data_IF_275355921030
#
_entry.id   IF_275355921030
#
_cell.length_a   1.000
_cell.length_b   1.000
_cell.length_c   1.000
_cell.angle_alpha   90.00
_cell.angle_beta   90.00
_cell.angle_gamma   90.00
#
_symmetry.space_group_name_H-M   'P 1'
#
loop_
_entity.id
_entity.type
_entity.pdbx_description
1 polymer ?
#
# COMPACT_ATOMS: atom_id res chain seq x y z
N UNK A 1 13.23 -61.55 -12.92
CA UNK A 1 14.18 -60.55 -12.84
C UNK A 1 13.76 -59.26 -13.23
N UNK A 2 13.86 -58.63 -11.92
CA UNK A 2 14.17 -57.23 -12.62
C UNK A 2 14.30 -56.57 -10.65
N UNK A 3 15.48 -56.38 -10.60
CA UNK A 3 15.99 -55.91 -9.10
C UNK A 3 15.44 -55.24 -8.00
N UNK A 4 15.38 -55.43 -7.13
CA UNK A 4 15.17 -54.49 -5.97
C UNK A 4 15.84 -53.53 -5.99
N UNK A 5 15.60 -52.26 -5.56
CA UNK A 5 16.04 -51.10 -5.86
C UNK A 5 17.09 -50.78 -5.02
N UNK A 6 18.61 -50.62 -5.29
CA UNK A 6 19.09 -50.41 -4.85
C UNK A 6 19.35 -48.87 -4.71
N UNK A 7 19.08 -48.52 -3.05
CA UNK A 7 19.66 -47.28 -2.08
C UNK A 7 19.69 -47.84 -1.01
N UNK A 8 20.20 -48.35 -0.11
CA UNK A 8 20.77 -48.45 0.93
C UNK A 8 21.00 -46.94 1.61
N UNK A 9 20.52 -46.82 2.93
CA UNK A 9 21.22 -45.42 3.31
C UNK A 9 22.44 -45.54 4.28
N UNK A 10 23.80 -45.26 3.85
CA UNK A 10 24.80 -45.59 4.56
C UNK A 10 24.97 -44.40 5.49
N UNK A 11 24.82 -44.65 6.89
CA UNK A 11 25.36 -43.64 8.20
C UNK A 11 26.61 -44.09 8.26
N UNK A 12 27.45 -42.76 8.14
CA UNK A 12 28.88 -42.51 8.57
C UNK A 12 28.59 -41.99 9.65
N UNK A 13 29.16 -42.49 11.10
CA UNK A 13 29.29 -42.42 11.96
C UNK A 13 30.49 -41.65 12.63
N UNK A 14 30.99 -40.84 13.30
CA UNK A 14 31.93 -40.25 14.30
C UNK A 14 31.83 -40.95 14.91
N UNK A 15 32.58 -41.96 15.75
CA UNK A 15 32.20 -42.24 17.36
C UNK A 15 33.13 -41.36 18.46
N UNK A 16 32.56 -40.50 19.28
CA UNK A 16 32.94 -39.99 20.31
C UNK A 16 32.08 -39.27 21.50
N UNK A 17 31.52 -40.50 22.02
CA UNK A 17 30.35 -40.86 22.92
C UNK A 17 30.61 -39.84 24.48
N UNK A 18 30.22 -38.80 24.69
CA UNK A 18 29.72 -38.99 26.06
C UNK A 18 28.29 -38.77 26.47
N UNK A 19 27.78 -39.36 27.43
CA UNK A 19 26.78 -39.47 27.90
C UNK A 19 25.58 -38.18 27.66
N UNK A 20 25.06 -38.57 26.84
CA UNK A 20 23.71 -37.19 26.21
C UNK A 20 22.65 -37.79 26.02
N UNK A 21 22.03 -38.69 26.46
CA UNK A 21 20.89 -39.87 25.72
C UNK A 21 19.30 -38.63 25.90
N UNK A 22 19.18 -37.44 26.04
CA UNK A 22 18.37 -36.69 26.40
C UNK A 22 17.90 -36.23 25.22
N UNK A 23 19.26 -35.52 24.49
CA UNK A 23 19.81 -34.69 23.64
C UNK A 23 18.96 -35.39 22.32
N UNK A 24 20.10 -36.94 22.13
CA UNK A 24 19.79 -37.77 21.19
C UNK A 24 18.62 -38.82 20.93
N UNK A 25 17.62 -38.43 21.98
CA UNK A 25 15.87 -39.14 21.71
C UNK A 25 15.30 -37.59 20.90
N UNK A 26 15.51 -36.49 21.37
CA UNK A 26 14.79 -35.37 20.45
C UNK A 26 15.44 -34.36 19.34
N UNK A 27 16.81 -34.50 19.48
CA UNK A 27 17.80 -33.94 18.11
C UNK A 27 19.13 -34.92 18.04
N UNK A 28 19.14 -35.30 16.79
CA UNK A 28 20.77 -35.88 16.48
C UNK A 28 21.59 -34.82 16.59
N UNK A 29 22.81 -35.95 17.21
CA UNK A 29 23.67 -34.82 17.32
C UNK A 29 24.58 -35.21 16.18
N UNK A 30 25.13 -33.92 15.44
CA UNK A 30 26.16 -34.34 14.07
C UNK A 30 25.58 -34.26 12.84
N UNK A 31 24.28 -33.99 12.33
CA UNK A 31 23.71 -34.28 11.41
C UNK A 31 23.90 -33.30 10.99
N UNK A 32 24.46 -32.53 9.80
CA UNK A 32 24.45 -31.88 9.25
C UNK A 32 23.63 -32.32 7.79
N UNK A 33 22.80 -31.51 7.54
CA UNK A 33 21.75 -31.72 6.64
C UNK A 33 21.47 -33.22 6.00
N UNK A 34 19.87 -33.05 6.75
CA UNK A 34 18.88 -33.40 6.25
C UNK A 34 17.92 -34.17 6.99
N UNK A 35 17.14 -33.48 7.73
CA UNK A 35 15.77 -34.25 8.88
C UNK A 35 14.83 -34.65 7.68
N UNK A 36 14.79 -35.96 7.92
CA UNK A 36 13.62 -36.90 7.19
C UNK A 36 13.12 -37.33 7.76
N UNK A 37 12.62 -36.83 9.24
CA UNK A 37 11.55 -36.63 10.01
C UNK A 37 10.26 -35.82 9.41
N UNK A 38 9.52 -36.14 8.51
CA UNK A 38 8.39 -36.05 7.91
C UNK A 38 7.33 -36.05 9.37
N UNK A 39 7.58 -35.53 10.03
CA UNK A 39 6.52 -34.50 11.06
C UNK A 39 5.28 -34.45 9.81
N UNK A 40 4.25 -34.53 9.62
CA UNK A 40 3.22 -34.61 8.90
C UNK A 40 3.44 -33.01 8.66
N UNK A 41 3.67 -31.93 8.06
CA UNK A 41 3.81 -31.17 7.34
C UNK A 41 2.73 -30.78 6.79
N UNK A 42 1.62 -30.47 7.64
CA UNK A 42 0.61 -30.72 7.26
C UNK A 42 0.14 -28.45 7.62
N UNK A 43 -1.00 -28.10 7.21
CA UNK A 43 -1.73 -27.03 7.96
C UNK A 43 -2.91 -27.92 8.76
N UNK A 44 -3.17 -27.39 9.89
CA UNK A 44 -4.23 -27.78 10.32
C UNK A 44 -5.52 -27.02 9.69
N UNK A 45 -6.74 -28.02 9.99
CA UNK A 45 -7.43 -28.20 9.24
C UNK A 45 -8.55 -26.66 9.47
N UNK A 46 -8.35 -26.13 10.39
CA UNK A 46 -8.89 -24.81 10.42
C UNK A 46 -7.98 -23.82 11.21
N UNK A 47 -7.25 -23.97 10.05
CA UNK A 47 -6.29 -22.52 9.59
C UNK A 47 -6.89 -21.36 8.73
N UNK A 48 -6.89 -20.42 9.46
CA UNK A 48 -7.15 -19.29 8.91
C UNK A 48 -6.96 -19.13 7.58
N UNK A 49 -5.96 -19.56 6.54
CA UNK A 49 -5.21 -19.58 5.25
C UNK A 49 -6.47 -20.20 4.26
N UNK A 50 -7.25 -21.31 4.70
CA UNK A 50 -8.52 -21.41 4.21
C UNK A 50 -9.66 -21.20 3.52
N UNK A 51 -9.75 -20.24 4.87
CA UNK A 51 -10.58 -19.18 4.99
C UNK A 51 -10.65 -18.22 4.20
N UNK A 52 -9.24 -17.59 3.79
CA UNK A 52 -8.78 -16.55 3.38
C UNK A 52 -9.17 -16.88 1.80
N UNK A 53 -8.73 -18.38 1.59
CA UNK A 53 -9.17 -18.90 -0.15
C UNK A 53 -10.06 -18.33 0.01
N UNK A 54 -11.35 -19.53 0.20
CA UNK A 54 -12.42 -19.21 0.31
C UNK A 54 -13.02 -18.12 -0.30
N UNK A 55 -12.71 -17.05 0.69
CA UNK A 55 -13.30 -15.99 0.45
C UNK A 55 -12.26 -15.06 -0.99
N UNK A 56 -11.52 -15.45 -1.16
CA UNK A 56 -11.03 -14.78 -2.29
C UNK A 56 -11.52 -15.03 -3.41
N UNK A 57 -11.67 -16.75 -3.50
CA UNK A 57 -12.23 -17.16 -4.40
C UNK A 57 -14.00 -16.57 -5.45
N UNK A 58 -14.31 -16.01 -4.67
CA UNK A 58 -15.57 -15.15 -5.37
C UNK A 58 -15.45 -13.89 -5.29
N UNK A 59 -14.09 -13.06 -4.92
CA UNK A 59 -14.15 -12.08 -5.14
C UNK A 59 -13.17 -11.66 -6.70
N UNK A 60 -13.88 -10.73 -7.81
CA UNK A 60 -13.29 -10.27 -8.87
C UNK A 60 -12.27 -9.66 -9.10
N UNK A 61 -10.87 -9.94 -9.25
CA UNK A 61 -9.68 -9.39 -9.68
C UNK A 61 -9.22 -8.89 -10.75
N UNK A 62 -10.82 -8.87 -12.00
CA UNK A 62 -10.52 -8.21 -12.89
C UNK A 62 -9.83 -6.82 -13.23
N UNK A 63 -10.03 -5.70 -12.34
CA UNK A 63 -9.12 -4.69 -12.41
C UNK A 63 -7.57 -4.63 -11.75
N UNK A 64 -7.29 -5.43 -10.35
CA UNK A 64 -6.17 -6.62 -10.28
C UNK A 64 -5.36 -6.81 -11.45
N UNK A 65 -5.83 -7.46 -12.70
CA UNK A 65 -4.86 -8.24 -13.40
C UNK A 65 -5.55 -6.84 -14.61
N UNK A 66 -5.88 -5.97 -15.09
CA UNK A 66 -6.02 -5.24 -16.17
C UNK A 66 -4.73 -4.90 -16.29
N UNK A 67 -4.11 -4.28 -14.79
CA UNK A 67 -2.72 -3.83 -14.78
C UNK A 67 -1.46 -4.72 -14.93
N UNK A 68 -2.19 -5.70 -15.57
CA UNK A 68 -0.73 -6.67 -16.07
C UNK A 68 -0.42 -6.69 -17.29
N UNK A 69 1.08 -6.84 -17.11
CA UNK A 69 1.25 -6.70 -18.60
C UNK A 69 1.87 -8.05 -19.39
N UNK A 70 1.39 -8.17 -20.31
CA UNK A 70 1.26 -10.05 -21.39
C UNK A 70 2.93 -9.65 -21.53
N UNK A 71 3.78 -8.28 -21.81
CA UNK A 71 5.06 -8.01 -22.23
C UNK A 71 6.31 -8.40 -21.43
N UNK A 72 7.19 -9.19 -21.37
CA UNK A 72 8.21 -9.14 -20.32
C UNK A 72 8.40 -10.08 -20.02
N UNK A 73 9.23 -10.19 -18.66
CA UNK A 73 9.66 -11.65 -17.66
C UNK A 73 8.14 -12.22 -17.48
N UNK A 74 7.59 -13.04 -17.34
CA UNK A 74 6.65 -13.61 -16.40
C UNK A 74 6.95 -12.73 -15.06
N UNK A 75 6.23 -12.22 -14.17
CA UNK A 75 5.60 -11.81 -12.97
C UNK A 75 5.48 -12.98 -12.10
N UNK A 76 5.62 -12.31 -10.65
CA UNK A 76 4.42 -13.20 -10.09
C UNK A 76 2.82 -13.01 -10.05
N UNK A 77 1.61 -13.94 -9.80
CA UNK A 77 0.49 -13.71 -9.88
C UNK A 77 -0.08 -12.89 -8.86
N UNK A 78 -0.30 -11.77 -9.45
CA UNK A 78 -1.19 -10.39 -8.41
C UNK A 78 -2.06 -10.71 -7.72
N UNK A 79 -2.89 -12.26 -7.66
CA UNK A 79 -3.73 -12.63 -6.92
C UNK A 79 -3.15 -13.91 -5.80
N UNK A 80 -1.92 -13.92 -6.37
CA UNK A 80 -1.18 -14.73 -5.05
C UNK A 80 -0.76 -13.17 -4.37
N UNK A 81 0.28 -12.53 -4.47
CA UNK A 81 0.56 -11.28 -4.26
C UNK A 81 -0.08 -10.60 -3.07
N UNK A 82 -1.62 -10.61 -3.72
CA UNK A 82 -2.69 -9.70 -2.95
C UNK A 82 -3.57 -10.92 -1.80
N UNK A 83 -3.22 -12.35 -2.00
CA UNK A 83 -3.55 -13.26 -0.76
C UNK A 83 -2.60 -13.14 0.28
N UNK A 84 -0.97 -13.19 -0.27
CA UNK A 84 0.02 -13.20 0.64
C UNK A 84 0.03 -11.71 1.52
N UNK A 85 -0.47 -10.72 0.79
CA UNK A 85 -0.16 -9.16 1.39
C UNK A 85 -1.36 -9.20 2.66
N UNK A 86 -3.33 -9.99 2.16
CA UNK A 86 -3.84 -9.57 3.02
C UNK A 86 -3.85 -10.82 4.01
N UNK A 87 -3.54 -11.99 3.99
CA UNK A 87 -3.13 -12.83 5.00
C UNK A 87 -1.78 -12.50 5.90
N UNK A 88 -1.04 -11.39 5.42
CA UNK A 88 -0.22 -11.09 6.68
C UNK A 88 -1.07 -9.85 7.47
N UNK A 89 -1.68 -9.17 6.83
CA UNK A 89 -2.24 -8.12 7.47
C UNK A 89 -3.62 -8.86 8.53
N UNK A 90 -4.05 -10.34 8.00
CA UNK A 90 -4.70 -10.75 9.11
C UNK A 90 -4.38 -11.16 10.03
N UNK A 91 -2.72 -11.37 9.90
CA UNK A 91 -1.81 -11.82 11.55
C UNK A 91 -1.32 -10.88 11.94
N UNK A 92 -1.96 -9.56 11.53
CA UNK A 92 -1.06 -8.40 12.13
C UNK A 92 0.25 -7.97 11.53
N UNK A 93 0.71 -8.33 10.67
CA UNK A 93 2.18 -8.65 10.17
C UNK A 93 2.22 -7.44 8.82
N UNK A 94 3.05 -6.07 8.79
CA UNK A 94 2.69 -5.14 8.30
C UNK A 94 3.91 -4.93 7.33
N UNK A 95 5.43 -5.39 7.92
CA UNK A 95 6.89 -5.13 7.89
C UNK A 95 7.30 -6.29 6.50
N UNK A 96 7.39 -5.68 4.60
CA UNK A 96 7.40 -5.98 3.87
C UNK A 96 8.45 -7.57 4.36
N UNK A 97 10.29 -7.17 4.93
CA UNK A 97 10.95 -7.83 5.41
C UNK A 97 10.46 -9.08 6.00
N UNK A 98 9.35 -9.08 6.66
CA UNK A 98 8.71 -9.75 7.58
C UNK A 98 8.07 -10.88 7.16
N UNK A 99 6.83 -10.73 6.00
CA UNK A 99 6.20 -11.13 5.04
C UNK A 99 7.47 -12.18 4.14
N UNK A 100 8.35 -11.77 3.40
CA UNK A 100 9.01 -12.16 3.32
C UNK A 100 9.88 -13.68 3.41
N UNK A 101 10.08 -13.07 4.48
CA UNK A 101 10.87 -14.05 5.77
C UNK A 101 9.71 -15.28 6.08
N UNK A 102 8.77 -15.22 5.51
CA UNK A 102 7.55 -15.81 6.32
C UNK A 102 7.14 -16.77 5.03
N UNK A 103 7.34 -16.21 3.79
CA UNK A 103 6.95 -16.78 2.69
C UNK A 103 8.11 -17.86 2.75
N UNK A 104 9.48 -17.79 3.31
CA UNK A 104 9.94 -19.05 3.29
C UNK A 104 9.99 -19.98 4.62
N UNK A 105 9.49 -19.69 5.71
CA UNK A 105 9.66 -19.98 6.84
C UNK A 105 8.31 -20.96 7.42
N UNK A 106 7.26 -20.31 7.03
CA UNK A 106 5.53 -20.56 7.48
C UNK A 106 5.03 -21.53 6.09
N UNK A 107 4.31 -21.96 6.46
CA UNK A 107 3.46 -23.46 6.18
C UNK A 107 2.56 -22.82 5.02
N UNK A 108 1.82 -21.62 5.91
CA UNK A 108 0.70 -21.40 5.36
C UNK A 108 0.86 -20.37 4.56
N UNK A 109 2.07 -19.27 4.43
CA UNK A 109 3.02 -18.22 3.30
C UNK A 109 3.41 -19.14 2.32
N UNK A 110 3.75 -20.27 2.20
CA UNK A 110 4.58 -21.39 1.51
C UNK A 110 3.36 -21.70 0.77
N UNK A 111 2.04 -22.37 1.18
CA UNK A 111 1.02 -23.13 0.07
C UNK A 111 0.34 -21.68 -0.77
N UNK A 112 0.21 -20.53 0.09
CA UNK A 112 -0.21 -19.16 -0.78
C UNK A 112 0.36 -18.99 -1.34
N UNK A 113 2.22 -19.07 -1.98
CA UNK A 113 3.22 -19.07 -2.78
C UNK A 113 3.23 -20.18 -3.49
N UNK A 114 2.50 -21.29 -3.44
CA UNK A 114 2.81 -22.55 -4.08
C UNK A 114 4.50 -22.52 -4.00
N UNK A 115 4.84 -22.58 -2.74
CA UNK A 115 6.48 -22.33 -2.89
C UNK A 115 7.46 -21.18 -3.83
N UNK A 116 6.92 -20.33 -4.23
CA UNK A 116 7.60 -19.46 -4.49
C UNK A 116 7.97 -18.35 -3.62
N UNK A 117 9.13 -18.06 -3.71
CA UNK A 117 9.85 -16.74 -2.90
C UNK A 117 10.07 -15.48 -3.04
N UNK A 118 9.03 -14.64 -3.23
CA UNK A 118 9.05 -13.10 -3.90
C UNK A 118 9.93 -12.55 -2.80
N UNK A 119 10.76 -11.56 -3.45
CA UNK A 119 11.61 -10.76 -2.87
C UNK A 119 10.98 -9.81 -2.41
N UNK A 120 11.54 -8.54 -1.71
CA UNK A 120 10.75 -7.75 -1.02
C UNK A 120 10.74 -6.40 -2.36
N UNK A 121 11.71 -6.28 -3.45
CA UNK A 121 11.52 -5.63 -4.32
C UNK A 121 9.67 -5.80 -5.41
N UNK A 122 9.47 -7.34 -5.19
CA UNK A 122 7.88 -7.97 -5.74
C UNK A 122 6.97 -7.20 -5.05
N UNK A 123 7.38 -6.99 -3.76
CA UNK A 123 6.11 -6.81 -2.70
C UNK A 123 6.12 -5.37 -3.33
N UNK A 124 7.39 -4.79 -3.33
CA UNK A 124 6.73 -2.77 -3.55
C UNK A 124 6.45 -2.23 -5.07
N UNK A 125 6.88 -3.25 -5.64
CA UNK A 125 6.83 -2.75 -7.21
C UNK A 125 4.56 -3.72 -7.47
N UNK A 126 4.32 -4.44 -6.52
CA UNK A 126 3.28 -4.65 -6.38
C UNK A 126 2.13 -3.67 -5.81
N UNK A 127 2.67 -4.02 -4.60
CA UNK A 127 2.36 -2.39 -3.79
C UNK A 127 2.22 -1.28 -4.55
N UNK A 128 3.23 -0.11 -5.29
CA UNK A 128 2.84 0.44 -5.43
C UNK A 128 2.69 1.05 -6.45
N UNK A 129 2.27 -0.09 -7.75
CA UNK A 129 2.32 -0.17 -9.26
C UNK A 129 1.12 -0.83 -9.81
N UNK A 130 0.32 -2.02 -9.32
CA UNK A 130 -0.37 -3.05 -9.35
C UNK A 130 -1.50 -2.59 -8.33
N UNK A 131 -1.49 -2.43 -6.87
CA UNK A 131 -2.75 -2.12 -6.45
C UNK A 131 -2.62 -0.88 -5.80
N UNK A 132 -3.43 -0.18 -7.03
CA UNK A 132 -3.60 0.81 -6.86
C UNK A 132 -4.58 1.36 -5.87
N UNK A 133 -5.23 2.86 -5.42
CA UNK A 133 -6.14 2.85 -4.48
C UNK A 133 -7.76 2.29 -4.37
N UNK A 134 -7.49 2.80 -5.83
CA UNK A 134 -9.06 2.51 -7.04
C UNK A 134 -8.98 0.54 -6.65
N UNK A 135 -8.34 -0.39 -7.01
CA UNK A 135 -8.29 -1.46 -7.03
C UNK A 135 -8.58 -2.29 -5.88
N UNK A 136 -7.63 -1.49 -4.91
CA UNK A 136 -8.28 -1.83 -3.13
C UNK A 136 -9.44 -1.43 -2.73
N UNK A 137 -10.01 -0.03 -3.39
CA UNK A 137 -11.27 0.19 -2.58
C UNK A 137 -12.44 -0.52 -3.02
N UNK A 138 -12.36 -0.96 -4.54
CA UNK A 138 -13.63 -1.78 -5.00
C UNK A 138 -13.08 -3.04 -4.46
N UNK A 139 -12.03 -4.33 -4.26
CA UNK A 139 -11.99 -5.24 -3.59
C UNK A 139 -12.28 -5.15 -2.32
N UNK A 140 -12.47 -4.11 -1.53
CA UNK A 140 -12.41 -3.47 0.14
C UNK A 140 -14.20 -3.56 0.16
N UNK A 141 -14.71 -2.56 -1.29
CA UNK A 141 -16.37 -2.83 -1.42
C UNK A 141 -17.04 -4.49 -1.68
N UNK A 142 -16.51 -5.33 -2.32
CA UNK A 142 -16.81 -6.45 -2.74
C UNK A 142 -16.98 -7.68 -1.29
N UNK A 143 -15.48 -7.40 -0.45
CA UNK A 143 -15.34 -8.28 0.78
C UNK A 143 -16.51 -7.23 1.59
N UNK A 144 -16.34 -6.38 1.81
CA UNK A 144 -17.92 -5.72 2.63
C UNK A 144 -19.43 -5.90 2.67
N UNK A 145 -19.48 -6.16 0.99
CA UNK A 145 -20.73 -6.56 0.38
C UNK A 145 -21.17 -8.18 0.82
N UNK A 146 -19.84 -8.88 0.88
CA UNK A 146 -19.89 -10.50 1.37
C UNK A 146 -20.34 -10.41 2.46
N UNK A 147 -19.68 -9.95 3.37
CA UNK A 147 -19.80 -10.20 4.98
C UNK A 147 -21.49 -9.75 5.36
N UNK A 148 -21.71 -8.74 5.04
CA UNK A 148 -23.38 -8.13 5.26
C UNK A 148 -24.11 -9.28 4.34
N UNK A 149 -23.87 -10.11 2.99
CA UNK A 149 -24.69 -11.31 2.76
C UNK A 149 -24.80 -12.08 3.31
N UNK A 150 -23.37 -12.86 4.24
CA UNK A 150 -23.16 -13.72 5.16
C UNK A 150 -24.10 -13.39 7.06
N UNK A 151 -24.38 -11.96 6.49
CA UNK A 151 -25.11 -11.60 7.63
C UNK A 151 -23.87 -11.38 9.39
N UNK A 152 -22.62 -11.20 8.57
CA UNK A 152 -21.43 -10.94 9.94
C UNK A 152 -21.87 -9.41 9.79
N UNK A 153 -22.00 -8.65 9.03
CA UNK A 153 -22.00 -7.09 9.16
C UNK A 153 -23.27 -6.32 9.08
N UNK A 154 -23.95 -5.40 9.75
CA UNK A 154 -24.99 -4.66 9.00
C UNK A 154 -24.18 -2.90 8.90
N UNK A 155 -25.17 -2.96 7.24
CA UNK A 155 -24.12 -1.57 6.91
C UNK A 155 -25.14 -0.69 6.80
N UNK A 156 -26.65 -0.56 7.97
CA UNK A 156 -27.20 0.34 8.15
C UNK A 156 -27.30 1.23 8.94
N UNK A 157 -25.97 1.14 9.54
CA UNK A 157 -25.33 2.86 10.28
C UNK A 157 -23.77 2.93 9.88
N UNK A 158 -23.67 4.69 9.91
CA UNK A 158 -22.24 4.78 9.38
C UNK A 158 -21.81 5.06 10.50
N UNK A 159 -20.81 4.40 11.23
CA UNK A 159 -19.60 4.42 12.47
C UNK A 159 -18.71 5.64 11.55
N UNK A 160 -18.86 6.75 12.05
CA UNK A 160 -17.32 7.72 11.37
C UNK A 160 -16.60 7.77 13.19
N UNK A 161 -16.03 6.70 13.58
CA UNK A 161 -15.12 6.62 14.06
C UNK A 161 -14.09 7.96 14.20
N UNK A 162 -14.13 8.76 14.88
CA UNK A 162 -13.44 10.28 14.38
C UNK A 162 -11.87 9.95 14.76
N UNK A 163 -10.97 9.29 13.87
CA UNK A 163 -9.84 9.64 13.84
C UNK A 163 -9.26 10.73 13.74
N UNK A 164 -8.49 11.21 15.30
CA UNK A 164 -8.27 12.72 15.16
C UNK A 164 -6.67 12.82 14.52
N UNK A 165 -7.11 13.12 13.38
CA UNK A 165 -5.54 13.46 12.49
C UNK A 165 -5.30 14.62 13.24
N UNK A 166 -4.09 14.77 13.87
CA UNK A 166 -4.24 16.25 14.16
C UNK A 166 -3.71 17.11 12.99
N UNK A 167 -4.66 17.96 12.98
CA UNK A 167 -4.59 18.83 11.24
C UNK A 167 -3.70 19.99 12.02
N UNK A 168 -2.97 20.30 11.02
CA UNK A 168 -1.69 21.24 11.35
C UNK A 168 -2.79 22.82 12.25
N UNK A 169 -1.92 22.53 13.07
CA UNK A 169 -2.20 23.56 14.45
C UNK A 169 -2.43 25.26 14.42
N UNK A 170 -3.21 25.52 13.50
CA UNK A 170 -3.42 27.07 13.23
C UNK A 170 -4.12 27.42 14.57
N UNK A 171 -3.03 28.36 15.55
CA UNK A 171 -3.78 28.41 16.93
C UNK A 171 -5.23 28.66 17.40
N UNK A 172 -6.05 29.15 15.84
CA UNK A 172 -7.35 29.33 15.85
C UNK A 172 -8.38 28.48 15.44
N UNK A 173 -9.00 27.86 16.38
CA UNK A 173 -9.91 26.46 16.21
C UNK A 173 -11.35 26.97 14.79
N UNK A 174 -11.40 28.27 14.98
CA UNK A 174 -12.15 29.05 13.62
C UNK A 174 -12.16 30.15 13.16
N UNK A 175 -12.09 30.41 11.97
CA UNK A 175 -11.08 31.22 10.93
C UNK A 175 -12.58 32.22 10.38
N UNK A 176 -12.30 33.61 10.97
CA UNK A 176 -13.43 34.04 9.90
C UNK A 176 -13.58 34.22 8.41
N UNK A 177 -14.39 33.86 7.99
CA UNK A 177 -14.69 33.90 6.21
C UNK A 177 -13.85 35.51 6.23
N UNK A 178 -13.99 36.69 6.79
CA UNK A 178 -13.98 37.85 6.22
C UNK A 178 -12.35 37.89 5.95
N UNK A 179 -11.33 37.57 7.37
CA UNK A 179 -10.29 36.72 7.36
C UNK A 179 -9.46 36.57 6.27
N UNK A 180 -10.22 35.10 5.63
CA UNK A 180 -9.72 34.51 4.88
C UNK A 180 -10.09 35.12 3.23
N UNK A 181 -10.58 35.84 3.38
CA UNK A 181 -10.97 36.51 1.71
C UNK A 181 -10.27 37.91 1.72
N UNK A 182 -9.96 38.38 2.89
CA UNK A 182 -9.15 39.65 3.16
C UNK A 182 -7.42 39.17 2.38
N UNK A 183 -7.05 37.82 3.46
CA UNK A 183 -5.65 37.23 3.14
C UNK A 183 -5.69 36.95 1.57
N UNK A 184 -6.88 36.11 1.04
CA UNK A 184 -6.67 35.73 0.06
C UNK A 184 -6.66 36.79 -1.26
N UNK A 185 -6.88 37.91 -1.28
CA UNK A 185 -6.67 38.94 -1.82
C UNK A 185 -5.30 39.73 -1.85
N UNK A 186 -4.99 39.45 -0.57
CA UNK A 186 -3.44 40.26 -0.28
C UNK A 186 -2.48 39.02 -1.48
N UNK A 187 -2.56 37.65 -1.26
CA UNK A 187 -1.64 36.71 -1.68
C UNK A 187 -1.79 36.65 -3.36
N UNK A 188 -3.50 37.22 -3.58
CA UNK A 188 -3.55 36.71 -5.20
C UNK A 188 -2.58 37.86 -5.91
N UNK A 189 -2.66 39.40 -4.95
CA UNK A 189 -2.03 40.78 -5.23
C UNK A 189 -0.43 40.13 -5.38
N UNK A 190 0.03 39.88 -4.45
CA UNK A 190 1.53 39.26 -4.63
C UNK A 190 1.65 38.68 -5.76
N UNK A 191 0.98 36.97 -6.07
CA UNK A 191 0.99 36.38 -7.31
C UNK A 191 1.21 37.31 -8.22
N UNK A 192 -0.06 38.10 -8.55
CA UNK A 192 0.23 38.92 -10.01
C UNK A 192 1.45 40.21 -9.83
N UNK A 193 1.83 40.33 -8.85
CA UNK A 193 3.42 41.22 -9.00
C UNK A 193 4.27 39.98 -9.34
N UNK A 194 4.58 39.02 -8.92
CA UNK A 194 5.33 38.00 -8.90
C UNK A 194 5.62 37.85 -10.51
N UNK A 195 4.47 37.52 -11.19
CA UNK A 195 4.16 37.21 -12.63
C UNK A 195 4.82 38.57 -13.23
N UNK A 196 4.61 39.73 -12.93
CA UNK A 196 4.91 40.69 -13.57
C UNK A 196 6.43 40.43 -13.75
N UNK A 197 7.18 40.61 -12.32
CA UNK A 197 8.74 40.41 -12.19
C UNK A 197 8.82 39.65 -13.09
N UNK A 198 8.59 38.62 -13.18
CA UNK A 198 9.19 37.48 -13.97
C UNK A 198 8.92 37.63 -15.08
N UNK A 199 7.97 37.97 -15.92
CA UNK A 199 7.86 38.36 -17.00
C UNK A 199 9.07 39.62 -17.69
N UNK A 200 9.18 40.69 -16.50
CA UNK A 200 10.07 41.65 -17.09
C UNK A 200 11.48 41.08 -16.92
N UNK A 201 12.29 40.20 -16.03
CA UNK A 201 13.18 39.52 -15.74
C UNK A 201 13.07 38.38 -17.14
N UNK A 202 11.86 37.95 -18.07
CA UNK A 202 12.44 37.10 -18.99
C UNK A 202 12.55 38.30 -20.41
N UNK A 203 12.37 39.41 -20.50
CA UNK A 203 12.35 40.50 -21.59
C UNK A 203 13.57 41.17 -21.18
N UNK A 204 14.17 41.51 -19.92
CA UNK A 204 15.43 42.11 -19.61
C UNK A 204 16.42 40.89 -20.25
N UNK A 205 16.45 39.80 -20.21
CA UNK A 205 17.42 39.08 -20.78
C UNK A 205 17.15 38.45 -21.97
N UNK A 206 16.39 38.80 -22.65
CA UNK A 206 15.90 38.53 -24.04
C UNK A 206 15.67 36.67 -24.45
N UNK A 207 14.90 36.23 -23.16
CA UNK A 207 15.05 34.40 -23.01
C UNK A 207 13.42 34.44 -23.40
N UNK A 208 12.35 34.99 -23.46
CA UNK A 208 11.36 34.97 -24.61
C UNK A 208 11.58 34.88 -26.12
N UNK A 209 12.95 35.39 -27.18
CA UNK A 209 12.91 35.23 -28.08
C UNK A 209 13.66 33.86 -27.93
N UNK A 210 14.61 34.14 -27.77
CA UNK A 210 15.86 32.67 -27.38
C UNK A 210 15.10 31.37 -27.33
N UNK A 211 13.94 31.10 -26.28
CA UNK A 211 13.90 30.12 -25.89
C UNK A 211 12.03 29.63 -26.16
N UNK A 212 11.75 30.84 -26.68
CA UNK A 212 10.14 30.66 -27.00
C UNK A 212 8.82 30.29 -25.54
N UNK A 213 9.93 31.15 -24.60
CA UNK A 213 8.70 31.43 -23.27
C UNK A 213 7.67 32.45 -23.20
N UNK A 214 6.79 31.36 -23.30
CA UNK A 214 5.87 32.74 -23.17
C UNK A 214 5.39 33.80 -21.70
N UNK A 215 4.95 34.49 -21.80
CA UNK A 215 4.86 35.29 -20.09
C UNK A 215 3.43 34.58 -19.61
N UNK A 216 3.95 34.44 -18.31
CA UNK A 216 3.28 33.90 -17.72
C UNK A 216 2.32 34.91 -16.82
N UNK A 217 1.20 34.32 -16.89
CA UNK A 217 -0.25 35.12 -16.36
C UNK A 217 -1.26 34.27 -15.60
N UNK A 218 -1.23 34.89 -14.54
CA UNK A 218 -2.46 33.98 -13.71
C UNK A 218 -3.64 34.00 -14.10
N UNK A 219 -3.77 32.36 -14.13
CA UNK A 219 -5.14 32.20 -14.73
C UNK A 219 -6.16 32.58 -13.78
N UNK A 220 -7.35 32.95 -14.41
CA UNK A 220 -8.31 33.53 -13.77
C UNK A 220 -9.45 32.22 -13.34
N UNK A 221 -9.13 31.67 -12.34
CA UNK A 221 -10.18 30.77 -11.84
C UNK A 221 -11.94 31.22 -11.57
N UNK A 222 -12.74 30.26 -11.98
CA UNK A 222 -14.46 30.48 -12.01
C UNK A 222 -14.39 30.93 -10.70
N UNK A 223 -15.15 32.45 -10.36
CA UNK A 223 -15.33 32.73 -8.88
C UNK A 223 -14.45 34.12 -8.45
N UNK A 224 -13.37 34.42 -9.32
CA UNK A 224 -12.45 35.62 -8.78
C UNK A 224 -13.32 37.21 -8.78
N UNK A 225 -14.26 37.48 -9.95
CA UNK A 225 -15.24 38.47 -9.61
C UNK A 225 -15.72 38.58 -8.82
N UNK A 226 -16.29 37.10 -7.94
CA UNK A 226 -17.05 37.50 -6.46
C UNK A 226 -16.05 37.84 -5.60
N UNK A 227 -15.16 37.31 -5.57
CA UNK A 227 -13.75 37.80 -4.60
C UNK A 227 -13.32 38.96 -5.00
N UNK A 228 -13.31 39.64 -5.62
CA UNK A 228 -13.14 41.35 -6.76
C UNK A 228 -14.26 42.10 -5.88
N UNK A 229 -15.30 41.50 -6.36
CA UNK A 229 -16.38 42.35 -5.65
C UNK A 229 -16.49 42.68 -4.38
N UNK A 230 -16.14 41.65 -3.73
CA UNK A 230 -16.53 41.78 -2.07
C UNK A 230 -15.18 42.93 -1.59
N UNK A 231 -14.09 42.55 -2.17
CA UNK A 231 -13.33 43.48 -2.13
C UNK A 231 -13.70 45.20 -2.04
N UNK A 232 -13.88 45.32 -2.87
CA UNK A 232 -14.57 46.67 -3.45
C UNK A 232 -15.68 46.98 -2.46
N UNK A 233 -16.61 45.99 -2.24
CA UNK A 233 -17.53 46.45 -1.12
C UNK A 233 -17.04 46.76 -0.25
N UNK A 234 -16.08 45.60 0.17
CA UNK A 234 -15.03 46.17 1.86
C UNK A 234 -14.18 47.31 2.04
N UNK A 235 -13.54 48.05 0.73
CA UNK A 235 -12.58 48.97 0.77
C UNK A 235 -13.86 50.09 1.19
N UNK A 236 -15.07 50.43 0.50
CA UNK A 236 -16.11 51.51 0.28
C UNK A 236 -16.48 51.08 1.67
N UNK A 237 -16.96 50.13 2.38
CA UNK A 237 -17.09 50.38 3.98
C UNK A 237 -16.08 50.87 5.04
N UNK A 238 -15.12 51.34 4.93
CA UNK A 238 -14.01 51.66 5.40
C UNK A 238 -13.56 53.28 4.84
N UNK A 239 -14.49 53.26 4.06
CA UNK A 239 -13.80 54.99 3.37
C UNK A 239 -15.45 55.55 4.47
N UNK A 240 -16.33 55.15 4.44
CA UNK A 240 -17.69 55.46 4.88
C UNK A 240 -17.90 55.96 6.08
N UNK A 241 -16.74 55.39 7.16
CA UNK A 241 -16.95 55.37 8.30
C UNK A 241 -15.79 56.22 9.20
N UNK A 242 -15.38 57.09 8.08
CA UNK A 242 -13.99 58.13 8.24
C UNK A 242 -14.84 59.33 8.29
#
# INVERSE_FOLDING_TARGET
>A
MANDNHLFSVTCYNVTMLNNKYYNEFFELGQQKINFSFFELCLPDDDPVYTLKKVMEELDFSGLLANCSDKGRTGYNPIMMYAVVTYANMRGIRAVDRIVELCERDLAFIWLTKGQKPKRDAFYEFKNKRLTADVLDELNYQFLRRLQKEGLITLKSLFIDGTKIEANANRYTFVWRGTINYHLAGLLDMIDSLYQKYNAWIDENEYGIKYDIPHAHMFVIEGMDKVRDVIEKNRKRKTDKT
#
